data_IF_854876285666
#
_entry.id   IF_854876285666
#
_cell.length_a   1.000
_cell.length_b   1.000
_cell.length_c   1.000
_cell.angle_alpha   90.00
_cell.angle_beta   90.00
_cell.angle_gamma   90.00
#
_symmetry.space_group_name_H-M   'P 1'
#
loop_
_entity.id
_entity.type
_entity.pdbx_description
1 polymer ?
#
# COMPACT_ATOMS: atom_id res chain seq x y z
N UNK A 1 2.41 24.54 24.77
CA UNK A 1 1.63 23.37 24.08
C UNK A 1 2.43 21.93 24.91
N UNK A 2 3.59 21.32 25.03
CA UNK A 2 4.05 20.08 25.67
C UNK A 2 3.19 19.50 27.09
N UNK A 3 2.75 20.64 28.37
CA UNK A 3 2.43 20.60 29.53
C UNK A 3 0.92 20.22 29.13
N UNK A 4 0.15 20.64 28.10
CA UNK A 4 -1.05 19.97 27.59
C UNK A 4 -1.19 18.97 27.06
N UNK A 5 -0.49 17.95 26.64
CA UNK A 5 -0.29 17.11 25.97
C UNK A 5 0.19 15.89 26.84
N UNK A 6 0.82 16.28 27.75
CA UNK A 6 2.02 15.37 29.32
C UNK A 6 0.53 15.44 30.13
N UNK A 7 -0.42 16.80 30.77
CA UNK A 7 -1.59 16.48 31.46
C UNK A 7 -2.97 15.73 30.94
N UNK A 8 -2.91 15.95 29.42
CA UNK A 8 -3.86 14.77 28.29
C UNK A 8 -3.89 13.46 28.45
N UNK A 9 -2.53 13.11 28.26
CA UNK A 9 -2.26 11.23 28.73
C UNK A 9 -2.04 11.12 29.95
N UNK A 10 -1.96 11.59 30.94
CA UNK A 10 -1.92 11.38 32.20
C UNK A 10 -3.63 11.19 32.95
N UNK A 11 -4.25 12.23 32.34
CA UNK A 11 -6.03 12.39 32.54
C UNK A 11 -6.37 10.94 31.96
N UNK A 12 -5.85 11.23 30.44
CA UNK A 12 -6.61 9.70 29.39
C UNK A 12 -6.15 8.59 30.72
N UNK A 13 -5.06 7.65 30.93
CA UNK A 13 -4.79 6.68 31.90
C UNK A 13 -5.46 6.77 33.37
N UNK A 14 -5.99 7.85 33.83
CA UNK A 14 -6.83 8.32 35.14
C UNK A 14 -8.11 7.62 34.89
N UNK A 15 -8.59 8.34 33.65
CA UNK A 15 -10.43 8.02 32.92
C UNK A 15 -10.70 7.33 32.65
N UNK A 16 -9.42 6.47 32.01
CA UNK A 16 -9.69 5.15 31.28
C UNK A 16 -9.83 3.68 32.17
N UNK A 17 -9.31 4.39 33.48
CA UNK A 17 -9.08 2.82 34.64
C UNK A 17 -10.44 2.81 35.80
N UNK A 18 -10.55 3.99 35.87
CA UNK A 18 -11.41 4.63 37.23
C UNK A 18 -13.07 4.72 36.75
N UNK A 19 -13.81 4.47 37.77
CA UNK A 19 -15.14 4.82 37.60
C UNK A 19 -15.32 5.20 39.19
N UNK A 20 -15.91 6.70 39.08
CA UNK A 20 -15.94 7.46 40.17
C UNK A 20 -14.63 7.26 41.74
N UNK A 21 -13.93 7.41 40.65
CA UNK A 21 -12.31 7.38 41.69
C UNK A 21 -11.66 6.03 41.91
N UNK A 22 -12.70 5.19 41.87
CA UNK A 22 -12.39 3.44 42.27
C UNK A 22 -11.61 2.70 40.91
N UNK A 23 -10.45 1.99 40.95
CA UNK A 23 -10.30 1.00 40.28
C UNK A 23 -11.26 -0.39 39.95
N UNK A 24 -11.31 -0.20 38.58
CA UNK A 24 -12.08 -1.05 37.74
C UNK A 24 -11.81 -2.70 38.13
N UNK A 25 -12.60 -3.57 38.03
CA UNK A 25 -12.05 -5.07 38.26
C UNK A 25 -11.66 -5.48 37.20
N UNK A 26 -10.61 -6.38 37.27
CA UNK A 26 -9.50 -6.98 36.16
C UNK A 26 -10.22 -7.45 34.76
N UNK A 27 -11.38 -8.58 35.34
CA UNK A 27 -12.40 -9.35 34.74
C UNK A 27 -13.21 -8.37 33.70
N UNK A 28 -13.36 -7.06 34.61
CA UNK A 28 -14.38 -5.82 33.01
C UNK A 28 -13.25 -4.89 32.91
N UNK A 29 -12.35 -4.98 32.77
CA UNK A 29 -11.13 -4.09 31.98
C UNK A 29 -10.75 -5.14 30.67
N UNK A 30 -10.44 -6.38 31.52
CA UNK A 30 -10.54 -7.66 29.71
C UNK A 30 -11.62 -7.68 28.90
N UNK A 31 -13.05 -7.31 29.40
CA UNK A 31 -14.31 -7.23 28.56
C UNK A 31 -14.42 -6.57 28.12
N UNK A 32 -13.80 -4.95 28.08
CA UNK A 32 -13.64 -3.51 27.71
C UNK A 32 -13.19 -3.91 26.47
N UNK A 33 -11.74 -4.36 27.00
CA UNK A 33 -10.83 -4.41 25.97
C UNK A 33 -10.97 -5.57 24.60
N UNK A 34 -11.90 -6.32 24.89
CA UNK A 34 -12.61 -7.38 23.72
C UNK A 34 -13.54 -6.93 23.00
N UNK A 35 -14.33 -5.81 23.61
CA UNK A 35 -15.18 -4.74 23.12
C UNK A 35 -14.85 -3.89 22.04
N UNK A 36 -13.47 -3.22 22.89
CA UNK A 36 -13.00 -1.98 22.16
C UNK A 36 -12.85 -2.65 20.80
N UNK A 37 -11.31 -3.48 20.72
CA UNK A 37 -10.89 -4.44 19.74
C UNK A 37 -11.71 -4.90 18.66
N UNK A 38 -12.76 -5.67 19.01
CA UNK A 38 -14.53 -5.59 17.93
C UNK A 38 -14.65 -4.23 17.39
N UNK A 39 -15.07 -3.25 18.46
CA UNK A 39 -15.19 -2.04 17.51
C UNK A 39 -14.22 -1.64 16.77
N UNK A 40 -13.01 -1.82 17.31
CA UNK A 40 -11.90 -0.69 15.92
C UNK A 40 -11.75 -1.43 14.98
N UNK A 41 -12.03 -3.36 14.70
CA UNK A 41 -11.91 -3.65 14.08
C UNK A 41 -12.83 -3.34 13.22
N UNK A 42 -14.52 -3.17 13.14
CA UNK A 42 -15.43 -2.19 13.00
C UNK A 42 -14.85 -1.15 11.94
N UNK A 43 -14.72 -0.22 12.82
CA UNK A 43 -14.44 1.15 12.18
C UNK A 43 -13.69 1.26 11.22
N UNK A 44 -12.46 -0.02 11.35
CA UNK A 44 -11.48 -0.41 10.03
C UNK A 44 -11.99 -0.36 8.59
N UNK A 45 -12.68 -1.84 9.20
CA UNK A 45 -13.57 -2.29 7.85
C UNK A 45 -14.37 -1.23 7.46
N UNK A 46 -15.40 -0.40 8.30
CA UNK A 46 -16.07 0.87 7.85
C UNK A 46 -15.38 2.17 7.01
N UNK A 47 -13.97 2.31 7.73
CA UNK A 47 -13.16 2.81 7.47
C UNK A 47 -12.60 2.68 5.71
N UNK A 48 -12.11 1.69 5.66
CA UNK A 48 -11.85 0.77 4.20
C UNK A 48 -13.29 0.81 3.11
N UNK A 49 -14.11 0.50 3.41
CA UNK A 49 -15.77 0.40 2.49
C UNK A 49 -15.59 1.82 2.52
N UNK A 50 -15.67 2.83 2.50
CA UNK A 50 -16.04 4.48 2.30
C UNK A 50 -14.72 4.69 2.05
N UNK A 51 -14.35 4.85 2.11
CA UNK A 51 -12.20 4.99 0.93
C UNK A 51 -12.31 4.71 -0.16
N UNK A 52 -13.20 3.62 -0.30
CA UNK A 52 -13.11 3.08 -1.78
C UNK A 52 -14.48 3.31 -2.73
N UNK A 53 -15.70 3.94 -2.04
CA UNK A 53 -16.62 4.41 -2.70
C UNK A 53 -16.46 5.54 -3.68
N UNK A 54 -15.27 6.16 -3.83
CA UNK A 54 -15.16 7.22 -5.23
C UNK A 54 -14.39 5.99 -5.49
N UNK A 55 -14.68 6.07 -7.52
CA UNK A 55 -13.90 5.69 -7.90
C UNK A 55 -12.71 5.94 -8.23
N UNK A 56 -11.58 4.89 -8.23
CA UNK A 56 -10.19 5.12 -8.30
C UNK A 56 -9.86 5.60 -9.73
N UNK A 57 -8.58 6.14 -9.84
CA UNK A 57 -8.40 6.86 -11.35
C UNK A 57 -7.82 5.54 -12.13
N UNK A 58 -7.83 4.54 -11.64
CA UNK A 58 -7.85 2.72 -12.73
C UNK A 58 -9.09 2.27 -13.18
N UNK A 59 -10.54 3.15 -11.97
CA UNK A 59 -12.02 2.78 -12.65
C UNK A 59 -12.54 4.05 -12.86
N UNK A 60 -11.88 5.47 -13.05
CA UNK A 60 -12.91 6.26 -13.69
C UNK A 60 -12.06 6.07 -14.99
N UNK A 61 -10.90 6.00 -15.12
CA UNK A 61 -10.25 5.91 -16.88
C UNK A 61 -9.29 4.52 -17.13
N UNK A 62 -10.19 3.72 -17.11
CA UNK A 62 -9.92 2.26 -17.60
C UNK A 62 -9.44 2.12 -18.60
N UNK A 63 -8.85 2.72 -19.85
CA UNK A 63 -8.46 2.85 -21.10
C UNK A 63 -7.55 3.15 -21.24
N UNK A 64 -6.47 4.03 -19.96
CA UNK A 64 -5.58 4.48 -19.74
C UNK A 64 -4.06 4.18 -20.11
N UNK A 65 -4.27 2.86 -19.24
CA UNK A 65 -3.14 1.86 -19.08
C UNK A 65 -2.88 1.30 -20.51
N UNK A 66 -3.93 0.54 -21.12
CA UNK A 66 -3.47 0.08 -22.62
C UNK A 66 -2.91 1.03 -23.57
N UNK A 67 -3.89 2.34 -23.90
CA UNK A 67 -3.31 3.41 -24.19
C UNK A 67 -2.38 3.82 -24.72
N UNK A 68 -1.49 4.01 -23.24
CA UNK A 68 -0.42 4.58 -22.48
C UNK A 68 0.65 3.49 -22.81
N UNK A 69 0.59 2.56 -22.95
CA UNK A 69 1.11 1.05 -23.53
C UNK A 69 1.37 0.86 -24.96
N UNK A 70 0.51 0.94 -25.66
CA UNK A 70 0.41 1.73 -27.44
C UNK A 70 1.51 2.85 -27.78
N UNK A 71 1.43 4.57 -26.99
CA UNK A 71 2.35 5.17 -27.14
C UNK A 71 3.37 5.31 -26.84
N UNK A 72 3.96 4.34 -25.45
CA UNK A 72 5.36 4.35 -25.51
C UNK A 72 5.64 3.13 -26.04
N UNK A 73 5.16 2.46 -27.34
CA UNK A 73 5.91 2.14 -28.18
C UNK A 73 6.32 2.31 -29.52
N UNK A 74 6.96 3.74 -29.03
CA UNK A 74 7.14 4.93 -29.94
C UNK A 74 7.56 4.45 -31.34
N UNK A 75 8.71 3.33 -31.24
CA UNK A 75 9.57 3.16 -32.78
C UNK A 75 8.92 2.30 -33.20
N UNK A 76 7.95 1.89 -33.50
CA UNK A 76 6.84 0.84 -34.13
C UNK A 76 5.94 0.11 -33.64
N UNK A 77 5.14 0.61 -33.16
CA UNK A 77 3.62 0.53 -32.67
C UNK A 77 3.12 -0.36 -33.45
N UNK A 78 3.34 -2.33 -33.00
CA UNK A 78 2.52 -3.21 -33.47
C UNK A 78 0.98 -2.94 -33.49
N UNK A 79 0.32 -2.50 -34.82
CA UNK A 79 -0.63 -2.33 -34.53
C UNK A 79 -1.94 -3.78 -34.87
N UNK A 80 -0.99 -4.33 -35.34
CA UNK A 80 -1.41 -5.46 -35.41
C UNK A 80 -1.80 -6.40 -33.90
N UNK A 81 -0.97 -6.16 -33.55
CA UNK A 81 -1.22 -6.96 -31.90
C UNK A 81 -1.77 -6.29 -31.21
N UNK A 82 -1.96 -4.69 -31.32
CA UNK A 82 -2.58 -4.07 -30.08
C UNK A 82 -4.24 -4.23 -30.51
N UNK A 83 -4.47 -4.28 -31.97
CA UNK A 83 -5.61 -4.49 -32.66
C UNK A 83 -6.15 -6.57 -31.91
N UNK A 84 -5.53 -7.11 -32.09
CA UNK A 84 -5.33 -8.39 -31.63
C UNK A 84 -5.82 -9.08 -30.23
N UNK A 85 -5.70 -8.23 -28.96
CA UNK A 85 -5.43 -8.15 -27.70
C UNK A 85 -7.04 -7.97 -27.49
N UNK A 86 -8.15 -7.35 -28.62
CA UNK A 86 -9.51 -6.94 -28.83
C UNK A 86 -9.91 -7.90 -29.32
N UNK A 87 -9.64 -9.05 -29.88
CA UNK A 87 -10.54 -10.27 -30.75
C UNK A 87 -10.62 -11.23 -30.21
N UNK A 88 -11.79 -12.22 -29.51
CA UNK A 88 -11.34 -13.29 -29.23
C UNK A 88 -12.66 -13.44 -28.56
N UNK A 89 -13.02 -14.65 -28.38
CA UNK A 89 -14.06 -15.98 -28.17
C UNK A 89 -14.37 -16.00 -26.31
N UNK A 90 -13.52 -15.29 -26.04
CA UNK A 90 -13.76 -15.38 -24.07
C UNK A 90 -13.66 -14.04 -23.39
N UNK A 91 -14.29 -12.91 -24.27
CA UNK A 91 -14.07 -11.68 -23.46
C UNK A 91 -14.84 -11.49 -22.88
N UNK A 92 -15.21 -11.58 -21.74
CA UNK A 92 -16.25 -11.26 -20.86
C UNK A 92 -15.75 -9.70 -20.89
N UNK A 93 -16.05 -8.85 -21.49
CA UNK A 93 -16.01 -7.35 -21.00
C UNK A 93 -17.31 -7.03 -20.18
N UNK A 94 -16.73 -6.59 -18.88
CA UNK A 94 -17.51 -6.25 -18.09
C UNK A 94 -17.15 -4.49 -18.68
N UNK A 95 -18.60 -4.32 -18.72
CA UNK A 95 -18.42 -2.88 -19.36
C UNK A 95 -18.21 -1.80 -18.62
N UNK A 96 -17.38 -1.20 -19.03
CA UNK A 96 -17.25 0.33 -18.06
C UNK A 96 -17.74 1.15 -17.05
N UNK A 97 -19.00 1.03 -17.82
CA UNK A 97 -20.66 2.02 -17.10
C UNK A 97 -21.01 1.16 -15.51
N UNK A 98 -21.01 -0.29 -15.68
CA UNK A 98 -21.30 -1.34 -15.06
C UNK A 98 -20.19 -1.10 -13.40
N UNK A 99 -19.35 0.22 -13.44
CA UNK A 99 -18.42 0.40 -12.27
C UNK A 99 -19.18 1.62 -11.76
N UNK A 100 -20.37 2.03 -12.01
CA UNK A 100 -20.45 3.48 -11.75
C UNK A 100 -21.64 2.96 -10.85
N UNK A 101 -22.32 1.75 -10.69
CA UNK A 101 -23.60 1.25 -10.20
C UNK A 101 -23.97 1.69 -8.56
N UNK A 102 -22.51 1.36 -8.09
CA UNK A 102 -22.12 1.38 -6.54
C UNK A 102 -21.39 2.70 -6.50
N UNK A 103 -20.91 3.56 -7.16
CA UNK A 103 -19.57 4.42 -7.03
C UNK A 103 -19.95 5.70 -6.99
N UNK A 104 -19.50 6.62 -6.39
CA UNK A 104 -19.66 8.06 -6.30
C UNK A 104 -18.36 8.57 -7.47
N UNK A 105 -18.74 8.87 -9.17
CA UNK A 105 -17.79 8.88 -10.16
C UNK A 105 -18.40 9.14 -11.29
N UNK A 106 -17.79 8.94 -12.40
CA UNK A 106 -18.06 8.65 -13.78
C UNK A 106 -16.96 8.57 -14.66
N UNK A 107 -17.17 7.31 -15.38
CA UNK A 107 -16.36 7.22 -16.24
C UNK A 107 -15.87 8.10 -17.46
N UNK A 108 -14.73 8.29 -17.85
CA UNK A 108 -14.59 8.99 -18.68
C UNK A 108 -14.99 8.66 -20.16
N UNK A 109 -15.93 9.98 -21.16
CA UNK A 109 -16.62 9.82 -21.80
C UNK A 109 -15.43 9.17 -22.76
N UNK A 110 -14.10 9.28 -22.66
CA UNK A 110 -12.89 9.57 -23.78
C UNK A 110 -12.94 7.56 -23.79
N UNK A 111 -12.85 7.19 -22.38
CA UNK A 111 -12.84 5.76 -22.39
C UNK A 111 -14.48 4.64 -22.62
N UNK A 112 -15.28 5.47 -22.56
CA UNK A 112 -16.41 5.28 -22.96
C UNK A 112 -16.43 4.83 -24.55
N UNK A 113 -16.05 6.06 -25.13
CA UNK A 113 -15.95 6.03 -26.50
C UNK A 113 -14.86 4.36 -26.86
N UNK A 114 -13.61 5.04 -26.21
CA UNK A 114 -12.89 3.66 -26.52
C UNK A 114 -13.37 2.35 -26.41
N UNK A 115 -13.81 1.87 -25.63
CA UNK A 115 -14.45 0.48 -25.39
C UNK A 115 -15.62 0.16 -26.41
N UNK A 116 -16.30 1.48 -26.98
CA UNK A 116 -17.72 0.84 -27.73
C UNK A 116 -16.64 0.75 -29.10
N UNK A 117 -15.28 1.35 -29.68
CA UNK A 117 -14.84 1.17 -30.67
C UNK A 117 -13.77 -0.19 -30.53
N UNK A 118 -13.54 -0.78 -29.12
CA UNK A 118 -13.04 -2.04 -29.02
C UNK A 118 -13.90 -3.53 -29.04
N UNK A 119 -14.94 -3.00 -28.52
CA UNK A 119 -16.36 -3.93 -29.06
C UNK A 119 -16.96 -3.94 -30.05
N UNK A 120 -16.77 -3.04 -30.94
CA UNK A 120 -16.74 -2.68 -32.37
C UNK A 120 -15.75 -4.04 -33.16
N UNK A 121 -14.65 -4.05 -32.41
CA UNK A 121 -13.93 -4.56 -33.30
C UNK A 121 -13.99 -6.64 -32.62
N UNK A 122 -14.83 -6.84 -31.81
CA UNK A 122 -14.37 -8.43 -31.41
C UNK A 122 -16.01 -9.02 -32.26
N UNK A 123 -16.23 -9.05 -33.56
CA UNK A 123 -16.81 -9.47 -34.43
C UNK A 123 -16.43 -10.58 -34.89
N UNK A 124 -17.83 -11.60 -35.45
CA UNK A 124 -17.30 -12.88 -36.93
C UNK A 124 -16.56 -12.95 -37.50
N UNK A 125 -16.08 -11.68 -38.31
CA UNK A 125 -15.85 -11.77 -39.37
C UNK A 125 -14.10 -11.35 -39.01
N UNK A 126 -13.84 -10.54 -38.01
CA UNK A 126 -12.72 -10.49 -37.53
C UNK A 126 -11.86 -11.38 -36.74
N UNK A 127 -13.11 -12.46 -35.77
CA UNK A 127 -12.66 -13.48 -35.20
C UNK A 127 -12.22 -14.15 -36.20
N UNK A 128 -12.85 -14.38 -37.32
CA UNK A 128 -12.49 -15.44 -38.58
C UNK A 128 -11.34 -15.02 -38.87
N UNK A 129 -10.90 -14.04 -39.06
CA UNK A 129 -9.26 -13.35 -39.64
C UNK A 129 -8.17 -13.83 -38.67
N UNK A 130 -8.70 -13.18 -37.76
CA UNK A 130 -7.30 -13.90 -36.46
C UNK A 130 -7.13 -15.65 -36.63
N UNK A 131 -8.54 -16.16 -36.68
CA UNK A 131 -8.17 -17.65 -36.45
C UNK A 131 -7.26 -18.09 -37.95
N UNK A 132 -7.99 -17.73 -38.69
CA UNK A 132 -7.18 -17.96 -40.17
C UNK A 132 -5.46 -17.44 -39.96
N UNK A 133 -5.67 -16.26 -39.37
CA UNK A 133 -3.38 -16.15 -39.15
C UNK A 133 -3.40 -17.29 -37.94
N UNK A 134 -3.79 -17.62 -36.77
CA UNK A 134 -3.47 -18.50 -35.82
C UNK A 134 -3.63 -20.07 -36.18
N UNK A 135 -4.02 -19.94 -37.33
CA UNK A 135 -3.91 -21.74 -38.50
C UNK A 135 -2.70 -21.84 -38.88
N UNK A 136 -2.71 -20.60 -39.70
CA UNK A 136 -1.29 -20.55 -40.67
C UNK A 136 -0.11 -20.61 -40.10
N UNK A 137 -0.16 -19.53 -38.88
CA UNK A 137 1.34 -19.67 -37.58
C UNK A 137 1.29 -21.04 -37.17
N UNK A 138 0.05 -21.74 -37.03
CA UNK A 138 0.53 -22.88 -36.34
C UNK A 138 1.26 -24.17 -37.52
N UNK A 139 0.94 -23.92 -38.75
CA UNK A 139 1.40 -24.34 -40.28
C UNK A 139 2.96 -24.37 -39.98
N UNK A 140 3.33 -23.40 -39.63
CA UNK A 140 4.07 -22.47 -39.87
C UNK A 140 5.44 -23.51 -39.43
N UNK A 141 5.08 -23.20 -37.43
CA UNK A 141 5.54 -24.18 -36.79
C UNK A 141 5.76 -25.38 -37.30
N UNK A 142 4.89 -26.14 -37.32
CA UNK A 142 4.97 -27.89 -37.63
C UNK A 142 6.12 -27.68 -38.85
N UNK A 143 5.77 -27.22 -39.97
CA UNK A 143 7.07 -27.31 -40.75
C UNK A 143 8.39 -26.53 -40.51
N UNK A 144 8.69 -25.80 -39.45
CA UNK A 144 9.90 -24.91 -39.00
C UNK A 144 10.14 -26.29 -37.72
N UNK A 145 9.47 -26.92 -37.38
CA UNK A 145 9.89 -28.30 -36.49
C UNK A 145 10.00 -29.35 -37.35
N UNK A 146 9.74 -29.78 -38.10
CA UNK A 146 10.11 -30.40 -39.27
C UNK A 146 11.52 -30.53 -40.01
N UNK A 147 11.50 -29.39 -40.14
CA UNK A 147 12.67 -28.58 -40.85
C UNK A 147 14.03 -29.34 -39.91
N UNK A 148 13.66 -29.19 -38.44
CA UNK A 148 15.02 -28.71 -37.50
C UNK A 148 14.71 -30.33 -37.53
N UNK A 149 13.63 -31.42 -37.30
CA UNK A 149 14.00 -32.74 -37.22
C UNK A 149 14.93 -33.06 -38.62
N UNK A 150 14.68 -33.01 -39.77
CA UNK A 150 15.33 -32.89 -40.98
C UNK A 150 16.98 -32.69 -40.94
N UNK A 151 17.29 -31.72 -40.56
CA UNK A 151 18.35 -31.01 -40.46
C UNK A 151 19.36 -32.09 -39.50
N UNK A 152 19.09 -32.02 -38.36
CA UNK A 152 19.96 -32.79 -37.37
C UNK A 152 19.95 -34.13 -38.13
N UNK A 153 19.17 -35.29 -38.90
CA UNK A 153 19.31 -36.39 -39.63
C UNK A 153 19.98 -35.97 -40.74
N UNK A 154 20.35 -34.83 -41.48
CA UNK A 154 20.97 -34.43 -42.62
C UNK A 154 22.28 -35.11 -42.70
N UNK A 155 22.97 -34.32 -41.72
CA UNK A 155 24.32 -34.00 -41.44
C UNK A 155 24.96 -36.24 -41.00
N UNK A 156 24.12 -36.43 -40.38
CA UNK A 156 24.62 -38.23 -40.33
C UNK A 156 24.05 -39.07 -41.63
N UNK A 157 22.82 -38.67 -42.21
CA UNK A 157 22.90 -39.19 -43.65
C UNK A 157 24.02 -39.02 -44.26
N UNK A 158 24.38 -37.43 -44.71
CA UNK A 158 25.74 -37.26 -45.62
C UNK A 158 26.68 -37.90 -45.11
N UNK A 159 26.84 -38.33 -43.53
CA UNK A 159 28.26 -38.94 -44.00
C UNK A 159 28.29 -40.23 -43.97
N UNK A 160 26.73 -41.12 -43.79
CA UNK A 160 26.78 -42.38 -44.21
C UNK A 160 26.59 -42.49 -45.53
N UNK A 161 26.12 -41.59 -45.84
CA UNK A 161 26.44 -41.76 -47.71
C UNK A 161 28.32 -41.33 -48.52
N UNK A 162 28.76 -40.10 -47.59
CA UNK A 162 30.19 -40.38 -47.65
C UNK A 162 31.05 -41.67 -47.67
N UNK A 163 30.72 -42.28 -46.58
CA UNK A 163 31.11 -43.99 -45.76
C UNK A 163 30.01 -45.06 -46.96
N UNK A 164 29.93 -44.84 -47.78
CA UNK A 164 29.16 -45.76 -48.56
C UNK A 164 28.44 -46.86 -48.03
N UNK A 165 27.63 -46.35 -46.75
CA UNK A 165 26.81 -47.11 -45.63
C UNK A 165 25.46 -47.67 -46.47
N UNK A 166 25.25 -48.86 -46.92
CA UNK A 166 23.99 -49.18 -47.70
C UNK A 166 22.71 -48.82 -46.87
N UNK A 167 21.39 -47.79 -47.59
CA UNK A 167 20.34 -47.83 -46.39
C UNK A 167 19.68 -48.52 -45.72
N UNK A 168 19.87 -49.58 -45.59
CA UNK A 168 19.05 -50.86 -44.97
C UNK A 168 19.90 -50.98 -43.64
N UNK A 169 21.01 -50.21 -43.89
CA UNK A 169 21.84 -50.29 -42.16
C UNK A 169 21.56 -48.94 -41.58
N UNK A 170 20.96 -48.06 -42.66
CA UNK A 170 20.99 -46.65 -41.73
C UNK A 170 19.75 -46.12 -40.83
N UNK A 171 20.31 -45.73 -39.44
CA UNK A 171 19.58 -45.32 -38.63
C UNK A 171 18.89 -43.78 -38.95
N UNK A 172 18.67 -42.93 -39.96
CA UNK A 172 17.82 -41.71 -40.13
C UNK A 172 16.71 -42.30 -41.22
N UNK A 173 15.39 -41.39 -41.42
CA UNK A 173 14.61 -41.65 -41.85
C UNK A 173 14.80 -40.95 -43.31
N UNK A 174 15.85 -40.73 -43.47
CA UNK A 174 15.88 -39.76 -44.50
C UNK A 174 17.41 -39.47 -45.39
N UNK A 175 16.91 -40.10 -46.46
CA UNK A 175 18.10 -39.73 -47.11
C UNK A 175 18.71 -38.13 -47.82
N UNK A 176 19.86 -37.97 -47.65
CA UNK A 176 20.23 -36.69 -47.71
C UNK A 176 19.94 -36.05 -48.98
N UNK A 177 19.53 -36.54 -50.23
CA UNK A 177 19.34 -35.73 -50.94
C UNK A 177 18.06 -35.38 -51.06
N UNK A 178 16.57 -36.02 -50.11
CA UNK A 178 15.82 -36.42 -50.32
C UNK A 178 15.24 -34.88 -49.49
N UNK A 179 15.97 -35.02 -48.04
CA UNK A 179 16.10 -34.04 -47.17
C UNK A 179 16.34 -32.38 -47.48
N UNK A 180 17.24 -32.76 -48.55
CA UNK A 180 17.43 -31.03 -49.03
C UNK A 180 15.89 -30.48 -50.10
N UNK A 181 15.72 -31.40 -50.69
CA UNK A 181 14.10 -31.25 -51.68
C UNK A 181 13.25 -31.06 -50.54
N UNK A 182 13.27 -31.71 -49.55
CA UNK A 182 11.98 -31.51 -48.52
C UNK A 182 12.09 -30.09 -48.00
N UNK A 183 13.11 -29.98 -47.13
CA UNK A 183 13.99 -28.26 -46.71
C UNK A 183 13.83 -27.42 -47.69
N UNK A 184 13.62 -27.31 -48.71
CA UNK A 184 13.58 -26.24 -49.91
C UNK A 184 12.04 -26.29 -50.08
N UNK A 185 11.51 -27.26 -50.50
CA UNK A 185 9.81 -27.11 -50.55
C UNK A 185 8.70 -26.52 -49.02
N UNK A 186 9.72 -27.11 -47.75
CA UNK A 186 8.98 -26.62 -46.58
C UNK A 186 8.99 -25.09 -46.61
N UNK A 187 10.64 -24.00 -47.03
CA UNK A 187 11.08 -23.08 -46.75
C UNK A 187 10.03 -22.05 -47.55
N UNK A 188 9.98 -23.22 -49.01
CA UNK A 188 8.93 -22.17 -49.97
C UNK A 188 7.33 -22.36 -49.57
N UNK A 189 6.92 -23.31 -49.02
CA UNK A 189 5.75 -23.33 -48.07
C UNK A 189 5.47 -21.90 -47.00
N UNK A 190 6.64 -21.97 -45.40
CA UNK A 190 7.00 -21.09 -45.14
C UNK A 190 6.51 -19.66 -45.48
N UNK A 191 7.43 -19.39 -46.70
CA UNK A 191 7.20 -18.22 -47.21
C UNK A 191 6.37 -17.39 -47.81
N UNK A 192 5.57 -18.98 -48.41
CA UNK A 192 3.53 -18.38 -49.20
C UNK A 192 3.12 -18.07 -47.87
N UNK A 193 3.10 -19.10 -46.90
CA UNK A 193 2.04 -19.07 -45.44
C UNK A 193 2.63 -17.46 -44.77
N UNK A 194 4.18 -17.02 -44.82
CA UNK A 194 4.44 -15.60 -44.07
C UNK A 194 3.85 -14.46 -45.32
N UNK A 195 3.94 -14.65 -46.26
CA UNK A 195 2.63 -13.46 -47.48
C UNK A 195 1.39 -13.63 -46.64
N UNK A 196 0.66 -14.57 -47.27
CA UNK A 196 -0.44 -14.67 -46.79
C UNK A 196 -1.00 -14.26 -45.20
N UNK A 197 -0.39 -14.82 -44.31
CA UNK A 197 -0.33 -14.17 -42.93
C UNK A 197 -0.05 -12.15 -43.02
N UNK A 198 0.85 -11.93 -43.77
CA UNK A 198 0.93 -10.53 -43.97
C UNK A 198 -0.48 -9.97 -44.83
N UNK A 199 -0.78 -10.62 -45.71
CA UNK A 199 -2.25 -10.09 -46.30
C UNK A 199 -3.52 -9.85 -45.30
N UNK A 200 -3.51 -11.31 -44.79
CA UNK A 200 -4.11 -11.28 -43.45
C UNK A 200 -4.57 -10.01 -42.02
N UNK A 201 -3.50 -9.67 -42.32
CA UNK A 201 -2.95 -8.45 -41.17
C UNK A 201 -3.16 -6.89 -41.99
N UNK A 202 -2.90 -7.39 -43.55
CA UNK A 202 -3.00 -6.03 -43.94
C UNK A 202 -4.82 -5.63 -43.65
N UNK A 203 -5.55 -6.86 -44.43
CA UNK A 203 -6.92 -7.02 -44.79
C UNK A 203 -7.44 -6.30 -42.83
N UNK A 204 -7.20 -6.78 -41.95
CA UNK A 204 -7.33 -6.52 -40.64
C UNK A 204 -7.43 -5.65 -40.17
N UNK A 205 -6.34 -4.49 -40.57
CA UNK A 205 -5.75 -3.27 -40.40
C UNK A 205 -6.70 -2.24 -41.19
N UNK A 206 -7.21 -2.70 -42.37
CA UNK A 206 -7.94 -1.88 -43.04
C UNK A 206 -9.58 -2.05 -43.06
N UNK A 207 -9.53 -2.69 -41.80
CA UNK A 207 -11.28 -2.97 -41.59
C UNK A 207 -11.38 -1.42 -41.02
N UNK A 208 -13.16 -1.25 -41.23
CA UNK A 208 -13.18 0.60 -40.77
C UNK A 208 -13.30 0.85 -39.26
N UNK A 209 -13.21 -0.12 -38.55
CA UNK A 209 -13.36 -0.64 -36.89
C UNK A 209 -11.94 -0.29 -36.79
N UNK A 210 -11.32 -0.82 -37.40
CA UNK A 210 -9.96 -1.05 -36.48
C UNK A 210 -9.84 0.21 -37.26
N UNK A 211 -9.58 0.63 -38.01
CA UNK A 211 -9.07 2.26 -38.55
C UNK A 211 -9.76 3.29 -37.98
N UNK A 212 -10.73 3.11 -37.13
CA UNK A 212 -11.62 4.11 -36.64
C UNK A 212 -10.83 3.86 -34.66
N UNK A 213 -10.58 2.86 -34.22
CA UNK A 213 -9.93 2.46 -33.24
C UNK A 213 -8.44 3.46 -33.36
N UNK A 214 -7.57 2.97 -34.43
CA UNK A 214 -5.79 3.33 -34.69
C UNK A 214 -6.16 4.78 -34.92
N UNK A 215 -6.97 5.82 -35.65
CA UNK A 215 -6.80 6.95 -35.45
C UNK A 215 -7.64 7.71 -34.05
N UNK A 216 -8.48 6.73 -33.35
CA UNK A 216 -8.52 7.05 -31.94
C UNK A 216 -7.61 7.22 -31.07
N UNK A 217 -6.90 6.17 -30.96
CA UNK A 217 -5.35 6.05 -30.05
C UNK A 217 -4.81 6.77 -30.35
N UNK A 218 -4.14 7.11 -32.07
CA UNK A 218 -3.34 7.82 -32.38
C UNK A 218 -3.17 9.26 -32.24
N UNK A 219 -4.32 9.96 -31.83
CA UNK A 219 -4.58 11.28 -31.61
C UNK A 219 -4.13 11.83 -30.35
N UNK A 220 -2.82 12.77 -30.49
CA UNK A 220 -2.16 13.26 -29.56
C UNK A 220 -3.02 13.98 -28.86
N UNK A 221 -3.96 14.68 -29.28
CA UNK A 221 -4.82 15.59 -28.22
C UNK A 221 -5.71 14.90 -27.18
N UNK A 222 -6.38 13.94 -27.20
CA UNK A 222 -7.01 12.79 -26.72
C UNK A 222 -6.01 12.11 -25.89
N UNK A 223 -4.78 11.53 -26.37
CA UNK A 223 -4.08 11.30 -25.47
C UNK A 223 -3.80 11.87 -24.16
N UNK A 224 -3.15 13.42 -25.01
CA UNK A 224 -2.54 14.44 -23.76
C UNK A 224 -3.71 14.67 -22.79
N UNK A 225 -5.08 14.78 -22.81
CA UNK A 225 -6.06 15.06 -22.24
C UNK A 225 -6.26 13.78 -21.24
N UNK A 226 -6.63 12.73 -21.81
CA UNK A 226 -6.90 11.39 -21.45
C UNK A 226 -5.38 11.09 -19.83
N UNK A 227 -4.51 11.28 -20.19
CA UNK A 227 -3.57 11.55 -19.21
C UNK A 227 -3.14 12.45 -18.40
N UNK A 228 -4.03 14.25 -18.66
CA UNK A 228 -3.49 15.01 -17.60
C UNK A 228 -4.74 14.78 -17.06
N UNK A 229 -6.03 14.01 -17.41
CA UNK A 229 -6.97 14.12 -16.67
C UNK A 229 -6.52 12.61 -15.78
N UNK A 230 -6.15 11.36 -16.06
CA UNK A 230 -5.82 10.87 -14.90
C UNK A 230 -4.90 11.21 -14.10
N UNK A 231 -3.95 11.80 -14.31
CA UNK A 231 -2.76 12.20 -13.47
C UNK A 231 -3.41 13.25 -12.32
N UNK A 232 -4.47 13.88 -12.97
CA UNK A 232 -4.88 14.73 -12.08
C UNK A 232 -5.69 13.64 -11.12
N UNK A 233 -6.50 13.24 -11.41
CA UNK A 233 -7.47 11.87 -10.74
C UNK A 233 -6.29 11.44 -9.51
N UNK A 234 -5.12 10.51 -10.11
CA UNK A 234 -4.26 9.55 -9.56
C UNK A 234 -3.69 10.54 -8.17
N UNK A 235 -3.49 11.95 -8.14
CA UNK A 235 -3.16 12.97 -7.75
C UNK A 235 -4.09 13.70 -6.48
N UNK A 236 -5.46 13.71 -6.89
CA UNK A 236 -6.08 14.21 -5.95
C UNK A 236 -6.61 12.83 -5.17
N UNK A 237 -6.86 11.76 -5.58
CA UNK A 237 -7.45 10.68 -4.96
C UNK A 237 -7.05 10.11 -3.90
N UNK A 238 -6.19 10.02 -3.10
CA UNK A 238 -5.78 10.23 -1.55
C UNK A 238 -6.17 10.64 -0.44
N UNK A 239 -6.44 12.25 -1.19
CA UNK A 239 -6.71 13.55 -0.45
C UNK A 239 -8.38 13.49 -0.47
N UNK A 240 -9.14 12.64 -1.55
CA UNK A 240 -10.52 12.56 -1.58
C UNK A 240 -10.78 11.30 -0.56
N UNK A 241 -9.91 10.24 -0.64
CA UNK A 241 -10.19 9.14 0.04
C UNK A 241 -10.17 9.18 1.64
N UNK A 242 -8.76 10.47 2.06
CA UNK A 242 -8.95 10.74 3.33
C UNK A 242 -10.21 11.78 3.27
N UNK A 243 -10.80 12.63 3.07
CA UNK A 243 -12.16 13.15 3.09
C UNK A 243 -12.86 12.53 3.41
N UNK A 244 -13.52 11.62 2.68
CA UNK A 244 -14.25 10.66 2.96
C UNK A 244 -14.50 9.74 4.56
N UNK A 245 -12.67 9.21 4.41
CA UNK A 245 -12.83 8.58 6.00
C UNK A 245 -13.48 9.78 6.92
N UNK A 246 -12.78 10.75 7.33
CA UNK A 246 -12.91 12.07 7.63
C UNK A 246 -14.59 12.01 7.91
N UNK A 247 -15.39 12.46 7.11
CA UNK A 247 -17.17 11.95 6.76
C UNK A 247 -17.36 11.18 7.66
N UNK A 248 -16.91 9.98 7.68
CA UNK A 248 -17.57 8.90 8.23
C UNK A 248 -17.09 8.58 10.02
N UNK A 249 -15.52 9.43 10.36
CA UNK A 249 -14.61 9.25 11.79
C UNK A 249 -15.01 10.21 12.04
N UNK A 250 -15.48 11.33 11.56
CA UNK A 250 -15.28 12.96 12.84
C UNK A 250 -16.75 12.90 13.42
N UNK A 251 -17.76 12.15 12.55
CA UNK A 251 -19.12 12.69 12.99
C UNK A 251 -18.89 11.45 14.51
N UNK A 252 -18.58 10.34 14.71
CA UNK A 252 -18.26 9.40 15.54
C UNK A 252 -17.49 10.10 16.75
N UNK A 253 -16.61 10.52 16.44
CA UNK A 253 -15.69 11.57 17.32
C UNK A 253 -16.97 12.54 18.10
N UNK A 254 -17.32 13.37 17.02
CA UNK A 254 -18.42 14.51 17.81
C UNK A 254 -19.67 14.07 18.56
N UNK A 255 -20.15 12.60 18.15
CA UNK A 255 -21.15 12.03 19.19
C UNK A 255 -20.19 11.70 20.53
N UNK A 256 -19.62 10.95 20.28
CA UNK A 256 -18.60 10.43 21.19
C UNK A 256 -18.34 11.36 22.58
N UNK A 257 -17.59 12.61 21.38
CA UNK A 257 -17.24 13.55 22.66
C UNK A 257 -18.55 14.84 23.44
N UNK A 258 -19.44 14.40 22.67
CA UNK A 258 -20.90 15.11 23.09
C UNK A 258 -21.56 14.64 24.62
N UNK A 259 -21.38 12.84 24.22
CA UNK A 259 -22.03 11.77 25.24
C UNK A 259 -21.23 12.13 26.36
N UNK A 260 -19.79 11.90 26.37
CA UNK A 260 -19.07 12.18 27.33
C UNK A 260 -19.33 13.51 28.33
N UNK A 261 -19.20 14.89 27.67
CA UNK A 261 -19.43 16.23 28.43
C UNK A 261 -20.35 15.99 28.86
N UNK A 262 -21.95 15.17 28.24
CA UNK A 262 -23.28 15.40 29.24
C UNK A 262 -22.78 14.00 29.94
N UNK A 263 -22.43 13.24 30.25
CA UNK A 263 -22.56 11.72 31.14
C UNK A 263 -21.38 12.53 32.27
N UNK A 264 -20.34 12.69 31.68
CA UNK A 264 -19.34 13.84 33.16
C UNK A 264 -19.93 14.94 33.78
N UNK A 265 -20.82 15.38 33.05
CA UNK A 265 -21.94 16.65 33.78
C UNK A 265 -22.81 16.23 34.83
N UNK A 266 -23.48 15.00 34.28
CA UNK A 266 -24.55 14.31 35.14
C UNK A 266 -24.27 13.42 36.34
N UNK A 267 -22.53 13.01 36.17
CA UNK A 267 -22.35 12.29 37.24
C UNK A 267 -22.60 10.75 37.23
N UNK A 268 -22.56 10.33 35.67
CA UNK A 268 -22.98 9.46 34.98
C UNK A 268 -21.70 8.16 34.97
N UNK A 269 -20.92 7.79 35.86
CA UNK A 269 -19.74 6.89 36.04
C UNK A 269 -19.18 6.12 34.94
N UNK A 270 -20.13 5.52 35.07
CA UNK A 270 -20.50 4.11 33.84
C UNK A 270 -20.13 4.61 32.01
N UNK A 271 -20.96 5.41 32.25
CA UNK A 271 -21.64 6.18 30.94
C UNK A 271 -20.38 7.17 30.16
N UNK A 272 -19.85 7.66 30.93
CA UNK A 272 -18.51 8.69 30.92
C UNK A 272 -17.22 7.56 30.59
N UNK A 273 -17.38 6.24 31.65
CA UNK A 273 -16.51 5.44 30.99
C UNK A 273 -16.27 5.20 29.50
N UNK A 274 -17.32 4.70 29.32
CA UNK A 274 -17.90 3.79 28.15
C UNK A 274 -17.57 4.86 27.08
N UNK A 275 -17.91 5.88 27.00
CA UNK A 275 -18.04 7.20 26.11
C UNK A 275 -16.29 7.46 25.50
N UNK A 276 -15.90 7.60 27.15
CA UNK A 276 -14.29 7.60 26.80
C UNK A 276 -13.51 7.17 26.35
N UNK A 277 -13.40 5.59 26.26
CA UNK A 277 -12.72 4.39 25.31
C UNK A 277 -13.38 5.03 23.94
N UNK A 278 -14.83 4.84 24.14
CA UNK A 278 -14.80 4.70 22.25
C UNK A 278 -14.23 6.16 21.49
N UNK A 279 -14.20 7.36 22.49
CA UNK A 279 -13.38 8.50 21.80
C UNK A 279 -11.96 7.82 21.34
N UNK A 280 -11.30 7.16 22.31
CA UNK A 280 -10.13 6.80 22.43
C UNK A 280 -10.06 5.73 20.94
N UNK A 281 -10.49 5.41 20.67
CA UNK A 281 -10.67 4.07 19.58
C UNK A 281 -10.95 4.71 18.35
N UNK A 282 -11.87 5.72 18.34
CA UNK A 282 -11.90 6.40 17.00
C UNK A 282 -10.89 7.31 17.12
N UNK A 283 -9.72 7.90 17.99
CA UNK A 283 -9.29 8.66 17.66
C UNK A 283 -7.71 7.87 16.95
N UNK A 284 -7.59 7.06 17.36
CA UNK A 284 -6.19 5.59 17.28
C UNK A 284 -6.48 5.41 15.10
N UNK A 285 -7.67 5.54 14.91
CA UNK A 285 -7.63 5.02 13.15
C UNK A 285 -7.35 6.30 12.61
N UNK A 286 -7.95 7.49 13.05
CA UNK A 286 -7.52 8.80 12.79
C UNK A 286 -5.87 9.24 12.81
N UNK A 287 -5.34 8.85 14.03
CA UNK A 287 -4.13 9.18 13.74
C UNK A 287 -3.19 8.27 12.99
N UNK A 288 -3.72 7.62 12.77
CA UNK A 288 -2.89 6.25 11.69
C UNK A 288 -3.08 6.73 10.54
N UNK A 289 -4.70 7.20 9.51
CA UNK A 289 -4.60 8.02 8.64
C UNK A 289 -4.17 9.04 8.12
N UNK A 290 -3.98 9.86 9.63
CA UNK A 290 -2.92 11.14 9.38
C UNK A 290 -1.51 10.99 9.02
N UNK A 291 -0.92 9.95 10.03
CA UNK A 291 0.42 9.38 10.04
C UNK A 291 0.51 8.83 7.87
N UNK A 292 -0.48 8.05 7.93
CA UNK A 292 -0.25 7.26 6.77
C UNK A 292 -0.33 8.72 5.18
N UNK A 293 -1.61 9.85 5.64
CA UNK A 293 -1.14 10.60 4.53
C UNK A 293 -0.38 11.50 4.86
N UNK A 294 0.62 11.72 5.98
CA UNK A 294 2.01 12.84 6.10
C UNK A 294 3.09 11.48 5.61
N UNK A 295 3.26 10.32 5.35
CA UNK A 295 4.25 9.79 5.27
C UNK A 295 4.07 9.47 3.53
N UNK A 296 3.29 9.09 3.49
CA UNK A 296 2.72 9.00 1.56
C UNK A 296 2.38 10.50 1.42
N UNK A 297 2.58 11.54 2.09
CA UNK A 297 1.93 13.05 1.88
C UNK A 297 2.96 13.59 1.08
N UNK A 298 2.79 14.26 -0.32
CA UNK A 298 2.95 15.28 -0.94
C UNK A 298 4.68 16.46 -0.36
N UNK A 299 4.33 16.66 1.04
CA UNK A 299 5.16 17.76 1.61
C UNK A 299 6.83 16.77 1.39
N UNK A 300 6.65 15.35 1.61
CA UNK A 300 7.72 14.48 1.66
C UNK A 300 8.56 13.96 0.16
N UNK A 301 7.20 13.38 -0.79
CA UNK A 301 7.84 13.85 -1.96
C UNK A 301 8.09 15.04 -2.77
N UNK A 302 7.76 16.49 -2.41
CA UNK A 302 7.75 17.14 -3.29
C UNK A 302 9.00 18.41 -2.60
N UNK A 303 9.74 17.68 -1.12
CA UNK A 303 10.39 18.49 -0.42
C UNK A 303 11.96 17.53 -0.99
N UNK A 304 11.46 15.93 -1.38
CA UNK A 304 12.53 15.50 -2.16
C UNK A 304 12.50 15.49 -3.65
N UNK A 305 11.95 16.09 -4.33
CA UNK A 305 11.87 16.39 -5.56
C UNK A 305 12.72 17.59 -5.97
N UNK A 306 12.66 19.05 -4.97
CA UNK A 306 13.05 20.19 -4.65
C UNK A 306 15.03 19.74 -4.38
N UNK A 307 14.73 18.20 -3.87
CA UNK A 307 16.44 18.08 -3.31
C UNK A 307 17.21 17.59 -4.31
N UNK A 308 16.52 16.24 -5.53
CA UNK A 308 17.04 15.40 -5.79
C UNK A 308 17.07 16.55 -7.47
N UNK A 309 16.08 17.53 -7.90
CA UNK A 309 16.34 18.70 -8.25
C UNK A 309 17.79 19.35 -7.92
N UNK A 310 17.83 19.65 -6.82
CA UNK A 310 19.32 20.41 -6.40
C UNK A 310 20.42 19.62 -5.90
N UNK A 311 20.25 18.42 -5.84
CA UNK A 311 21.29 17.43 -5.86
C UNK A 311 21.81 16.41 -6.83
N UNK A 312 21.10 16.61 -8.26
CA UNK A 312 21.11 16.16 -9.63
C UNK A 312 20.79 14.88 -10.09
N UNK A 313 19.78 14.44 -8.94
CA UNK A 313 19.38 12.94 -9.53
C UNK A 313 20.08 11.87 -8.70
N UNK A 314 21.00 11.86 -7.46
CA UNK A 314 21.47 11.08 -6.64
C UNK A 314 21.23 10.64 -5.47
N UNK A 315 20.35 9.53 -5.79
CA UNK A 315 19.26 8.94 -4.78
C UNK A 315 19.74 8.52 -3.74
N UNK A 316 21.34 7.99 -3.80
CA UNK A 316 21.80 7.08 -2.88
C UNK A 316 22.14 8.36 -1.73
N UNK A 317 22.49 9.79 -2.05
CA UNK A 317 22.51 10.73 -1.07
C UNK A 317 21.27 11.04 0.14
N UNK A 318 20.05 10.85 -0.57
CA UNK A 318 18.97 10.72 0.37
C UNK A 318 19.08 9.54 1.09
N UNK A 319 19.25 8.50 0.62
CA UNK A 319 19.44 6.98 1.62
C UNK A 319 20.26 7.36 3.09
N UNK A 320 21.63 8.14 2.16
CA UNK A 320 22.61 8.11 3.65
C UNK A 320 21.81 8.78 4.57
N UNK A 321 21.29 9.82 4.15
CA UNK A 321 20.23 10.65 5.35
C UNK A 321 19.42 10.35 6.22
N UNK A 322 18.70 9.45 5.49
CA UNK A 322 17.78 8.61 6.25
C UNK A 322 18.22 7.40 7.28
N UNK A 323 19.49 6.88 6.97
CA UNK A 323 20.77 6.20 8.00
C UNK A 323 20.53 7.14 8.92
N UNK A 324 21.41 7.97 8.55
CA UNK A 324 21.45 9.33 9.65
C UNK A 324 20.57 9.89 10.46
N UNK A 325 19.35 9.93 9.92
CA UNK A 325 18.15 10.64 10.79
C UNK A 325 17.37 9.70 11.63
N UNK A 326 17.13 8.87 10.89
CA UNK A 326 16.11 7.35 11.97
C UNK A 326 16.96 7.23 13.28
N UNK A 327 18.56 6.87 13.42
CA UNK A 327 19.19 6.77 14.79
C UNK A 327 18.95 8.04 15.15
N UNK A 328 19.12 9.31 14.93
CA UNK A 328 19.19 10.72 15.41
C UNK A 328 17.76 10.57 16.29
N UNK A 329 16.33 10.69 15.34
CA UNK A 329 15.37 10.92 16.21
C UNK A 329 15.20 9.61 16.69
N UNK A 330 15.65 8.56 17.09
CA UNK A 330 15.57 7.65 18.36
C UNK A 330 16.01 7.60 18.94
N UNK A 331 17.77 8.53 19.04
CA UNK A 331 18.30 9.29 20.72
C UNK A 331 17.83 9.97 20.37
N UNK A 332 17.42 11.07 20.44
CA UNK A 332 16.50 12.37 20.85
C UNK A 332 15.12 11.95 21.55
N UNK A 333 14.75 10.46 20.75
CA UNK A 333 13.04 9.89 21.87
C UNK A 333 13.59 9.57 23.12
N UNK A 334 14.70 8.88 22.56
CA UNK A 334 15.13 7.86 23.94
C UNK A 334 15.18 8.85 25.39
N UNK A 335 15.94 9.99 24.55
CA UNK A 335 16.99 11.12 25.69
C UNK A 335 15.56 11.98 25.99
N UNK A 336 15.05 11.73 25.37
CA UNK A 336 13.28 12.72 26.09
C UNK A 336 12.76 11.65 26.43
N UNK A 337 12.73 10.84 26.47
CA UNK A 337 11.70 9.89 27.45
C UNK A 337 12.39 9.86 28.64
N UNK A 338 13.52 9.55 28.73
CA UNK A 338 14.45 9.82 30.26
C UNK A 338 14.21 10.84 31.14
N UNK A 339 14.73 12.15 29.96
CA UNK A 339 14.62 13.31 30.96
C UNK A 339 12.97 13.34 31.35
N UNK A 340 11.84 13.20 30.70
CA UNK A 340 10.65 13.70 30.91
C UNK A 340 9.59 12.77 31.42
N UNK A 341 10.17 11.32 31.31
CA UNK A 341 9.02 10.20 31.92
C UNK A 341 9.66 9.78 33.19
N UNK A 342 10.77 9.79 33.17
CA UNK A 342 11.59 9.22 34.12
C UNK A 342 12.22 10.48 35.21
N UNK A 343 11.65 11.12 35.67
CA UNK A 343 12.32 11.65 36.67
C UNK A 343 12.65 11.69 37.77
N UNK A 344 13.61 10.73 38.38
CA UNK A 344 13.68 10.66 39.91
C UNK A 344 13.28 10.81 41.12
N UNK A 345 13.47 12.72 40.60
CA UNK A 345 13.40 13.39 42.36
C UNK A 345 11.78 13.65 41.77
N UNK A 346 10.78 13.52 40.86
CA UNK A 346 9.30 13.84 40.39
C UNK A 346 8.34 12.38 41.27
N UNK A 347 9.24 11.61 40.49
CA UNK A 347 8.96 10.10 41.31
C UNK A 347 8.90 9.90 42.83
N UNK A 348 10.09 10.31 43.22
CA UNK A 348 10.54 10.21 44.71
C UNK A 348 9.43 10.89 45.93
N UNK A 349 8.43 12.25 45.09
CA UNK A 349 7.82 13.04 46.00
C UNK A 349 6.33 12.18 45.69
N UNK A 350 6.02 11.75 44.30
CA UNK A 350 4.84 10.79 44.34
C UNK A 350 4.85 9.77 45.03
N UNK A 351 5.81 9.02 45.43
CA UNK A 351 5.95 7.58 45.92
C UNK A 351 6.09 7.74 47.63
N UNK A 352 6.35 8.48 47.98
CA UNK A 352 6.32 9.44 49.63
C UNK A 352 5.03 9.46 50.08
N UNK A 353 4.07 10.69 48.99
CA UNK A 353 2.55 10.98 49.29
C UNK A 353 1.72 9.62 49.51
N UNK A 354 2.35 8.74 48.33
CA UNK A 354 1.39 7.62 48.51
C UNK A 354 1.87 6.57 49.30
N UNK A 355 2.83 6.70 50.59
CA UNK A 355 3.01 5.88 51.88
C UNK A 355 3.95 4.75 50.34
N UNK A 356 5.29 4.80 49.29
CA UNK A 356 5.74 3.61 48.57
C UNK A 356 6.90 4.27 49.17
N UNK A 357 8.05 2.58 48.98
CA UNK A 357 9.26 2.60 49.07
C UNK A 357 10.15 3.35 47.82
N UNK A 358 10.54 4.26 48.22
CA UNK A 358 11.35 4.53 47.13
C UNK A 358 11.94 4.66 45.71
N UNK A 359 12.55 3.07 46.31
CA UNK A 359 13.15 1.73 45.19
C UNK A 359 12.43 1.22 44.54
N UNK A 360 11.42 0.50 45.14
CA UNK A 360 10.84 -0.71 44.93
C UNK A 360 9.17 -0.36 44.71
N UNK A 361 9.07 0.65 45.25
CA UNK A 361 7.53 1.56 45.17
C UNK A 361 6.50 0.55 45.26
N UNK A 362 6.74 -0.65 46.39
CA UNK A 362 5.86 -1.50 47.47
C UNK A 362 5.57 -0.72 48.18
N UNK A 363 3.45 -0.66 48.57
CA UNK A 363 2.91 0.10 49.60
C UNK A 363 3.93 -0.39 50.92
N UNK A 364 3.98 0.99 51.86
CA UNK A 364 5.06 0.30 52.99
C UNK A 364 3.78 1.01 54.62
N UNK A 365 3.78 1.22 55.47
CA UNK A 365 3.76 2.09 56.32
C UNK A 365 4.26 3.43 56.71
N UNK A 366 3.77 4.57 56.93
CA UNK A 366 4.39 5.66 56.97
C UNK A 366 5.37 5.01 58.64
N UNK A 367 6.56 6.26 58.27
CA UNK A 367 7.71 5.75 59.33
C UNK A 367 8.42 4.64 58.99
N UNK A 368 8.39 3.35 58.34
CA UNK A 368 9.28 2.68 58.46
C UNK A 368 10.65 3.19 57.52
N UNK A 369 11.59 3.11 58.56
CA UNK A 369 13.41 3.66 58.09
C UNK A 369 13.95 2.50 56.63
N UNK A 370 13.44 1.17 56.98
CA UNK A 370 14.20 0.31 55.88
C UNK A 370 12.23 -0.29 55.62
N UNK A 371 12.70 -0.41 54.09
CA UNK A 371 11.38 -1.09 53.32
C UNK A 371 11.52 -2.71 53.75
N UNK A 372 10.43 -3.26 54.60
CA UNK A 372 10.46 -4.77 54.46
C UNK A 372 10.72 -6.09 53.51
N UNK A 373 10.32 -5.15 51.89
CA UNK A 373 10.25 -5.90 50.85
C UNK A 373 11.77 -5.73 50.14
N UNK A 374 12.30 -4.84 50.15
CA UNK A 374 14.03 -4.77 49.67
C UNK A 374 14.86 -4.40 50.54
N UNK A 375 14.88 -4.23 51.58
CA UNK A 375 15.91 -3.84 52.69
C UNK A 375 16.46 -2.38 52.42
N UNK A 376 15.69 -1.19 51.41
CA UNK A 376 16.41 0.12 51.12
C UNK A 376 15.98 1.25 52.43
N UNK A 377 16.76 1.87 53.10
CA UNK A 377 17.00 2.32 53.66
C UNK A 377 16.58 4.48 52.97
N UNK A 378 15.24 4.33 53.98
CA UNK A 378 14.57 5.53 53.23
C UNK A 378 15.28 6.63 53.39
N UNK A 379 15.70 7.14 54.54
CA UNK A 379 16.17 8.62 55.19
C UNK A 379 17.18 8.94 54.82
N UNK A 380 17.74 10.48 54.68
CA UNK A 380 19.19 10.75 55.18
C UNK A 380 18.92 11.80 55.64
N UNK A 381 20.36 12.01 56.01
CA UNK A 381 20.81 13.46 57.54
C UNK A 381 20.59 14.75 56.22
N UNK A 382 19.84 15.32 56.83
CA UNK A 382 19.94 17.01 56.30
C UNK A 382 21.18 17.93 56.40
N UNK A 383 22.12 18.36 55.68
CA UNK A 383 23.63 19.26 55.82
C UNK A 383 22.67 20.48 56.83
N UNK A 384 21.37 21.08 56.15
CA UNK A 384 21.59 22.32 57.09
C UNK A 384 20.59 22.02 59.05
N UNK A 385 19.19 21.47 58.86
CA UNK A 385 19.22 21.38 60.01
C UNK A 385 19.70 19.38 60.80
N UNK A 386 20.09 18.90 60.24
CA UNK A 386 20.44 17.82 60.16
C UNK A 386 19.40 16.70 60.98
N UNK A 387 18.04 16.65 60.78
CA UNK A 387 17.22 15.97 61.09
C UNK A 387 17.20 15.22 59.75
N UNK A 388 15.93 14.23 60.01
CA UNK A 388 16.21 12.97 59.02
C UNK A 388 14.90 13.29 58.00
N UNK A 389 15.19 12.65 56.84
CA UNK A 389 14.41 13.46 55.69
C UNK A 389 14.81 12.69 54.21
N UNK A 390 13.17 12.35 53.65
CA UNK A 390 13.53 11.01 52.76
C UNK A 390 15.04 11.68 51.76
N UNK A 391 15.38 9.94 51.64
CA UNK A 391 16.05 10.20 50.14
C UNK A 391 15.45 10.48 48.64
N UNK A 392 16.37 11.38 47.95
CA UNK A 392 15.94 11.88 46.27
C UNK A 392 14.74 13.03 46.36
N UNK A 393 14.75 13.19 47.52
CA UNK A 393 13.55 14.53 47.75
C UNK A 393 14.25 15.57 47.11
N UNK A 394 13.88 16.88 46.66
CA UNK A 394 15.02 17.94 46.36
C UNK A 394 14.46 19.17 47.54
N UNK A 395 13.96 18.63 48.05
CA UNK A 395 14.05 19.76 49.59
C UNK A 395 13.61 18.81 50.51
N UNK A 396 14.38 19.57 52.03
CA UNK A 396 14.08 18.73 53.45
C UNK A 396 12.59 19.43 53.75
N UNK A 397 12.03 18.21 54.48
CA UNK A 397 10.39 18.13 54.51
C UNK A 397 10.45 19.42 55.48
N UNK A 398 11.47 19.19 56.33
CA UNK A 398 11.90 19.72 57.95
C UNK A 398 11.82 21.56 57.82
N UNK A 399 13.27 21.51 56.74
CA UNK A 399 13.26 23.16 57.05
C UNK A 399 13.71 23.53 55.43
N UNK A 400 13.03 23.10 54.53
CA UNK A 400 13.03 23.42 53.43
C UNK A 400 13.74 23.89 52.42
N UNK A 401 15.23 23.70 53.23
CA UNK A 401 16.58 23.69 51.96
C UNK A 401 16.32 22.78 51.27
N UNK A 402 17.28 22.68 50.61
CA UNK A 402 17.65 22.43 48.85
C UNK A 402 18.64 21.00 49.44
N UNK A 403 18.29 20.08 49.06
CA UNK A 403 19.11 18.86 49.38
C UNK A 403 19.99 18.77 48.45
N UNK A 404 21.29 18.36 48.31
CA UNK A 404 22.61 18.85 47.93
C UNK A 404 22.57 17.01 47.46
N UNK A 405 21.40 16.04 46.47
CA UNK A 405 21.83 14.52 46.34
C UNK A 405 22.45 14.82 45.02
#
# INVERSE_FOLDING_TARGET
>A
MWNRIRDFIRVFFAKSRKIEDEPINKVSLIVIIIIDLFILGNVFYGLDDISRWPLSPTQAYPCYQSWQNYQEDSSSPDNYQFIRDFIGENQDSLSFNSVEENHLGKVSPLCLQYESLTQALNNNTNQNIVRRIDEKNTQIRLLEDKNKQIRQQYDSTLLEEIAGQPRELSINEIEAKTAKEELTNNQSNINLLTGEIKTLKGELLNKNESVALLNFVNSQDKFSQIKSSWERANFWYPTIQLLWQMVFLVPLIIISSLVHKWSDNKGYGLVSLMSWHLLVIFFIPLLIKLFEFLQIGFIFESLLNIVTILFGGLLFLVSYLYIFIIPLVGFLLIKFFQKFVFNPYTQASKRVEKSRCLRCGKKINHDTAYCPHCGFYQYQECSNCHNLTYKYLSYCYHCGTKQNN
#
